data_IF_609762496382
#
_entry.id   IF_609762496382
#
_cell.length_a   1.000
_cell.length_b   1.000
_cell.length_c   1.000
_cell.angle_alpha   90.00
_cell.angle_beta   90.00
_cell.angle_gamma   90.00
#
_symmetry.space_group_name_H-M   'P 1'
#
loop_
_entity.id
_entity.type
_entity.pdbx_description
1 polymer ?
#
# COMPACT_ATOMS: atom_id res chain seq x y z
N UNK A 1 30.10 20.93 25.80
CA UNK A 1 29.12 22.27 25.55
C UNK A 1 28.33 21.70 24.58
N UNK A 2 27.38 21.16 24.52
CA UNK A 2 25.49 21.21 23.63
C UNK A 2 25.34 20.93 22.74
N UNK A 3 24.85 19.70 22.33
CA UNK A 3 23.08 19.37 21.95
C UNK A 3 23.45 19.61 20.40
N UNK A 4 22.76 18.47 19.87
CA UNK A 4 21.53 17.99 19.63
C UNK A 4 21.31 16.81 18.56
N UNK A 5 21.18 16.00 19.57
CA UNK A 5 20.29 14.93 18.95
C UNK A 5 19.24 14.63 18.69
N UNK A 6 18.92 15.13 17.11
CA UNK A 6 17.83 15.50 16.69
C UNK A 6 16.56 14.33 16.66
N UNK A 7 15.97 13.60 17.46
CA UNK A 7 15.11 12.94 17.40
C UNK A 7 14.01 13.36 16.16
N UNK A 8 14.03 12.44 15.37
CA UNK A 8 13.50 12.70 13.86
C UNK A 8 11.86 12.47 14.35
N UNK A 9 10.91 13.18 14.30
CA UNK A 9 9.44 13.10 14.44
C UNK A 9 9.02 11.92 14.25
N UNK A 10 8.96 10.76 15.36
CA UNK A 10 8.70 9.96 15.19
C UNK A 10 6.70 10.03 14.57
N UNK A 11 6.35 10.72 13.82
CA UNK A 11 5.03 11.01 13.41
C UNK A 11 5.06 9.84 12.38
N UNK A 12 3.42 9.26 12.15
CA UNK A 12 3.64 8.13 11.03
C UNK A 12 3.71 9.08 9.59
N UNK A 13 4.59 7.84 8.99
CA UNK A 13 5.00 8.30 7.32
C UNK A 13 3.98 8.97 6.69
N UNK A 14 3.34 10.59 6.31
CA UNK A 14 2.76 10.81 6.03
C UNK A 14 3.33 10.51 4.29
N UNK A 15 2.53 9.21 3.72
CA UNK A 15 2.25 9.18 2.88
C UNK A 15 1.62 10.21 1.61
N UNK A 16 2.76 10.12 0.57
CA UNK A 16 2.66 11.28 -0.58
C UNK A 16 1.70 10.27 -1.46
N UNK A 17 1.23 10.96 -1.80
CA UNK A 17 0.66 10.03 -3.64
C UNK A 17 1.42 9.12 -4.03
N UNK A 18 2.65 10.12 -4.60
CA UNK A 18 3.62 9.40 -5.25
C UNK A 18 4.07 7.90 -4.66
N UNK A 19 4.22 7.59 -3.36
CA UNK A 19 4.39 6.39 -1.99
C UNK A 19 3.14 5.73 -2.37
N UNK A 20 1.68 6.02 -2.46
CA UNK A 20 0.87 5.51 -2.25
C UNK A 20 0.64 4.80 -3.76
N UNK A 21 1.26 5.54 -4.98
CA UNK A 21 1.06 4.67 -6.28
C UNK A 21 2.27 3.93 -6.04
N UNK A 22 3.62 3.38 -5.61
CA UNK A 22 4.42 3.01 -6.01
C UNK A 22 4.39 1.99 -4.95
N UNK A 23 3.33 2.11 -3.87
CA UNK A 23 2.70 0.42 -3.56
C UNK A 23 1.63 -0.04 -4.04
N UNK A 24 0.97 0.56 -4.49
CA UNK A 24 -0.37 -0.20 -5.53
C UNK A 24 0.96 -0.91 -6.45
N UNK A 25 1.44 0.12 -7.08
CA UNK A 25 2.45 -0.41 -8.43
C UNK A 25 2.75 -2.14 -7.83
N UNK A 26 3.35 -1.85 -6.78
CA UNK A 26 4.49 -3.18 -5.89
C UNK A 26 3.46 -4.16 -5.47
N UNK A 27 2.29 -3.84 -5.04
CA UNK A 27 1.30 -4.84 -5.14
C UNK A 27 0.50 -6.01 -6.59
N UNK A 28 0.43 -5.12 -7.24
CA UNK A 28 0.16 -5.12 -8.61
C UNK A 28 1.14 -6.37 -9.42
N UNK A 29 2.51 -6.16 -8.57
CA UNK A 29 3.57 -7.19 -9.57
C UNK A 29 3.97 -7.96 -8.17
N UNK A 30 3.01 -8.29 -7.23
CA UNK A 30 3.05 -9.09 -6.16
C UNK A 30 2.81 -10.49 -6.45
N UNK A 31 2.87 -11.65 -6.12
CA UNK A 31 2.04 -12.64 -5.99
C UNK A 31 0.25 -12.50 -5.38
N UNK A 32 0.40 -11.29 -4.52
CA UNK A 32 -0.78 -11.31 -3.90
C UNK A 32 -1.60 -10.79 -4.83
N UNK A 33 -1.67 -9.97 -6.02
CA UNK A 33 -2.50 -9.79 -7.53
C UNK A 33 -2.22 -11.05 -8.16
N UNK A 34 -1.55 -12.16 -8.41
CA UNK A 34 -2.15 -13.18 -9.26
C UNK A 34 -2.89 -14.13 -8.43
N UNK A 35 -3.48 -14.77 -9.55
CA UNK A 35 -4.42 -16.19 -9.01
C UNK A 35 -4.07 -16.51 -7.69
N UNK A 36 -2.80 -17.13 -7.31
CA UNK A 36 -2.46 -18.06 -6.13
C UNK A 36 -3.25 -17.18 -5.32
N UNK A 37 -3.96 -15.95 -4.88
CA UNK A 37 -4.79 -15.18 -3.91
C UNK A 37 -6.08 -15.36 -4.18
N UNK A 38 -6.26 -15.79 -5.47
CA UNK A 38 -7.61 -15.60 -6.02
C UNK A 38 -8.93 -15.76 -5.41
N UNK A 39 -8.61 -16.63 -4.51
CA UNK A 39 -9.95 -17.13 -3.68
C UNK A 39 -10.13 -15.95 -2.09
N UNK A 40 -8.67 -14.91 -2.22
CA UNK A 40 -9.37 -13.94 -1.41
C UNK A 40 -9.76 -12.56 -1.98
N UNK A 41 -10.46 -12.10 -1.22
CA UNK A 41 -10.90 -10.28 -1.42
C UNK A 41 -9.44 -9.63 -1.55
N UNK A 42 -10.07 -8.51 -2.42
CA UNK A 42 -9.14 -7.96 -2.65
C UNK A 42 -8.32 -6.90 -1.80
N UNK A 43 -8.97 -6.53 -0.84
CA UNK A 43 -8.75 -5.70 0.55
C UNK A 43 -8.11 -7.36 1.74
N UNK A 44 -8.34 -8.07 1.73
CA UNK A 44 -7.54 -9.14 2.33
C UNK A 44 -6.23 -9.59 1.69
N UNK A 45 -5.96 -9.44 0.03
CA UNK A 45 -4.58 -9.76 -0.35
C UNK A 45 -3.78 -8.39 -0.20
N UNK A 46 -4.36 -7.24 -0.43
CA UNK A 46 -3.55 -5.97 0.11
C UNK A 46 -3.23 -6.27 1.78
N UNK A 47 -3.77 -6.66 2.82
CA UNK A 47 -3.51 -6.87 4.25
C UNK A 47 -2.05 -7.60 4.29
N UNK A 48 -2.52 -8.17 3.54
CA UNK A 48 -1.48 -9.76 3.59
C UNK A 48 -0.33 -9.09 2.88
N UNK A 49 -0.03 -8.56 1.81
CA UNK A 49 0.91 -7.60 1.38
C UNK A 49 1.70 -7.01 2.24
N UNK A 50 0.51 -5.74 2.45
CA UNK A 50 1.63 -4.90 3.76
C UNK A 50 2.07 -5.48 4.92
N UNK A 51 1.46 -6.24 5.72
CA UNK A 51 1.70 -6.98 6.59
C UNK A 51 3.51 -7.43 6.42
N UNK A 52 3.39 -8.81 5.17
CA UNK A 52 4.63 -8.71 4.50
C UNK A 52 5.65 -8.12 4.30
N UNK A 53 5.09 -7.10 3.82
CA UNK A 53 6.18 -5.70 4.13
C UNK A 53 6.90 -4.99 5.26
N UNK A 54 6.31 -5.34 6.36
CA UNK A 54 6.26 -4.75 7.01
C UNK A 54 5.61 -2.87 7.68
N UNK A 55 4.61 -2.85 6.62
CA UNK A 55 3.63 -2.11 7.02
C UNK A 55 2.69 -2.17 7.67
N UNK A 56 2.95 -2.76 8.64
CA UNK A 56 1.56 -2.97 9.92
C UNK A 56 1.02 -1.51 10.06
N UNK A 57 1.48 -0.85 10.41
CA UNK A 57 1.19 0.87 10.36
C UNK A 57 -0.14 1.04 9.51
N UNK A 58 0.42 0.85 8.26
CA UNK A 58 -0.42 1.80 6.95
C UNK A 58 -1.64 0.72 6.95
N UNK A 59 -2.06 -0.56 7.42
CA UNK A 59 -3.04 -1.59 7.67
C UNK A 59 -3.93 -1.11 9.09
N UNK A 60 -3.29 -0.93 9.96
CA UNK A 60 -4.10 -0.15 11.46
C UNK A 60 -4.60 1.07 11.00
N UNK A 61 -3.96 2.15 10.29
CA UNK A 61 -4.69 3.11 9.83
C UNK A 61 -5.88 3.42 8.83
N UNK A 62 -7.03 2.80 9.28
CA UNK A 62 -8.04 3.09 7.64
C UNK A 62 -8.01 3.79 7.19
N UNK A 63 -7.80 5.09 6.98
CA UNK A 63 -7.76 6.17 5.90
C UNK A 63 -6.30 5.62 4.90
N UNK A 64 -5.80 5.59 5.49
CA UNK A 64 -4.31 5.50 4.72
C UNK A 64 -4.50 4.36 4.07
N UNK A 65 -4.93 3.10 4.97
CA UNK A 65 -5.24 1.65 4.26
C UNK A 65 -6.14 2.19 2.66
N UNK A 66 -7.05 2.99 3.24
CA UNK A 66 -8.36 3.43 2.07
C UNK A 66 -7.63 3.41 0.90
N UNK A 67 -6.81 5.21 1.10
CA UNK A 67 -6.12 5.46 -0.08
C UNK A 67 -5.08 4.36 -1.00
N UNK A 68 -4.49 3.15 -0.48
CA UNK A 68 -3.68 2.27 -1.07
C UNK A 68 -4.81 1.56 -1.95
N UNK A 69 -5.74 1.11 -1.36
CA UNK A 69 -6.82 0.49 -1.97
C UNK A 69 -7.44 1.12 -3.08
N UNK A 70 -7.77 2.13 -2.76
CA UNK A 70 -8.30 3.47 -3.92
C UNK A 70 -7.53 3.34 -4.71
N UNK A 71 -6.00 3.18 -5.22
CA UNK A 71 -5.06 3.66 -5.74
C UNK A 71 -4.88 2.39 -6.44
N UNK A 72 -5.36 0.92 -5.93
CA UNK A 72 -4.97 -0.09 -6.58
C UNK A 72 -6.08 -0.59 -7.33
N UNK A 73 -7.60 -0.32 -7.04
CA UNK A 73 -8.43 0.04 -8.05
C UNK A 73 -8.15 0.71 -9.27
N UNK A 74 -8.78 1.86 -9.12
CA UNK A 74 -8.28 2.42 -9.98
C UNK A 74 -6.95 1.72 -10.86
N UNK A 75 -5.55 1.23 -10.77
CA UNK A 75 -5.03 0.78 -11.60
C UNK A 75 -5.51 -0.69 -11.95
N UNK A 76 -6.09 -1.33 -11.24
CA UNK A 76 -7.06 -2.71 -12.27
C UNK A 76 -8.09 -2.01 -13.26
N UNK A 77 -8.50 -0.76 -12.69
CA UNK A 77 -9.92 -0.36 -13.90
C UNK A 77 -9.15 0.24 -15.18
N UNK A 78 -8.02 1.08 -14.78
CA UNK A 78 -7.51 1.26 -16.10
C UNK A 78 -6.37 0.30 -17.21
N UNK A 79 -6.06 -0.65 -16.51
CA UNK A 79 -5.35 -1.72 -17.28
C UNK A 79 -7.08 -2.25 -18.18
N UNK A 80 -7.93 -2.77 -16.97
CA UNK A 80 -9.02 -3.33 -18.06
C UNK A 80 -9.63 -2.35 -18.81
N UNK A 81 -9.04 -0.89 -18.92
CA UNK A 81 -9.88 -0.29 -20.47
C UNK A 81 -8.83 -0.50 -21.07
N UNK A 82 -8.14 -0.47 -21.02
CA UNK A 82 -6.66 -1.09 -21.85
C UNK A 82 -6.65 -2.30 -22.26
N UNK A 83 -7.33 -3.33 -22.34
CA UNK A 83 -7.15 -4.76 -22.95
C UNK A 83 -8.98 -4.72 -23.20
N UNK A 84 -9.30 -3.63 -23.87
CA UNK A 84 -10.81 -3.27 -24.63
C UNK A 84 -10.59 -2.74 -26.00
#
# INVERSE_FOLDING_TARGET
MATETASLPSGPPILTDGDVDALAWQFLHSSYACDDYADWPLDRRLDGFLRREGLVRLVEDGDTYGLILDRVMAYIAARARLSD
#
